data_IF_159206455196
#
_entry.id   IF_159206455196
#
_cell.length_a   1.000
_cell.length_b   1.000
_cell.length_c   1.000
_cell.angle_alpha   90.00
_cell.angle_beta   90.00
_cell.angle_gamma   90.00
#
_symmetry.space_group_name_H-M   'P 1'
#
loop_
_entity.id
_entity.type
_entity.pdbx_description
1 polymer ?
#
# COMPACT_ATOMS: atom_id res chain seq x y z
N UNK A 1 -14.29 -6.59 -3.00
CA UNK A 1 -13.96 -7.18 -4.19
C UNK A 1 -12.37 -8.20 -3.75
N UNK A 2 -12.10 -8.41 -5.15
CA UNK A 2 -11.23 -9.26 -4.77
C UNK A 2 -9.93 -8.31 -5.01
N UNK A 3 -8.34 -8.88 -3.95
CA UNK A 3 -7.50 -8.08 -4.55
C UNK A 3 -6.62 -8.52 -5.53
N UNK A 4 -5.81 -7.58 -6.11
CA UNK A 4 -4.83 -8.01 -7.46
C UNK A 4 -3.53 -8.10 -6.60
N UNK A 5 -2.96 -9.25 -7.43
CA UNK A 5 -1.31 -9.91 -7.12
C UNK A 5 -0.88 -8.56 -7.59
N UNK A 6 0.48 -7.59 -7.17
CA UNK A 6 1.00 -6.84 -7.56
C UNK A 6 2.33 -7.55 -8.09
N UNK A 7 2.86 -8.34 -6.74
CA UNK A 7 4.48 -8.76 -7.60
C UNK A 7 4.58 -9.54 -5.59
N UNK A 8 5.72 -10.03 -5.59
CA UNK A 8 6.30 -10.20 -4.37
C UNK A 8 7.99 -9.66 -4.34
N UNK A 9 8.36 -9.68 -3.61
CA UNK A 9 9.98 -10.06 -3.18
C UNK A 9 9.80 -11.13 -1.96
N UNK A 10 10.95 -12.17 -2.35
CA UNK A 10 11.76 -13.45 -1.35
C UNK A 10 13.03 -12.42 -0.46
N UNK A 11 12.29 -12.36 0.96
CA UNK A 11 13.06 -12.14 1.55
C UNK A 11 13.62 -12.88 2.38
N UNK A 12 14.80 -13.27 2.54
CA UNK A 12 15.76 -13.81 3.20
C UNK A 12 16.96 -13.16 4.01
N UNK A 13 16.57 -13.11 5.58
CA UNK A 13 16.73 -11.98 6.68
C UNK A 13 17.80 -12.81 7.00
N UNK A 14 18.45 -14.20 6.91
CA UNK A 14 19.28 -14.82 7.77
C UNK A 14 18.57 -15.29 9.06
N UNK A 15 19.97 -15.81 10.07
CA UNK A 15 19.53 -15.78 11.48
C UNK A 15 18.73 -16.71 11.77
N UNK A 16 18.56 -17.72 10.98
CA UNK A 16 17.69 -18.82 10.94
C UNK A 16 16.28 -18.95 11.07
N UNK A 17 16.02 -17.84 9.92
CA UNK A 17 14.65 -17.25 9.85
C UNK A 17 14.03 -18.41 8.13
N UNK A 18 13.70 -18.81 8.17
CA UNK A 18 13.08 -19.61 6.92
C UNK A 18 12.67 -18.64 6.35
N UNK A 19 13.30 -18.36 4.48
CA UNK A 19 12.65 -17.07 3.78
C UNK A 19 11.69 -16.97 3.44
N UNK A 20 10.50 -16.04 3.51
CA UNK A 20 9.32 -15.12 2.90
C UNK A 20 8.90 -14.85 2.21
N UNK A 21 7.69 -14.21 1.37
CA UNK A 21 7.30 -13.81 0.57
C UNK A 21 6.81 -12.49 1.10
N UNK A 22 7.23 -11.25 1.13
CA UNK A 22 6.79 -10.07 1.15
C UNK A 22 5.63 -9.72 0.02
N UNK A 23 4.36 -10.02 0.17
CA UNK A 23 3.52 -9.79 -1.28
C UNK A 23 3.40 -8.06 -1.31
N UNK A 24 2.72 -7.93 -2.61
CA UNK A 24 2.40 -6.43 -2.82
C UNK A 24 0.97 -6.75 -3.19
N UNK A 25 -0.07 -6.24 -3.05
CA UNK A 25 -1.26 -6.22 -3.43
C UNK A 25 -2.16 -4.86 -3.39
N UNK A 26 -3.19 -4.42 -4.57
CA UNK A 26 -4.32 -3.63 -4.73
C UNK A 26 -5.41 -3.90 -4.49
N UNK A 27 -6.00 -3.10 -3.28
CA UNK A 27 -7.91 -3.28 -2.92
C UNK A 27 -8.70 -2.52 -3.05
N UNK A 28 -9.85 -2.67 -3.23
CA UNK A 28 -10.90 -1.70 -2.94
C UNK A 28 -11.20 -2.19 -1.34
N UNK A 29 -10.90 -0.17 -0.52
CA UNK A 29 -11.19 -0.22 1.23
C UNK A 29 -12.69 -0.03 0.76
N UNK A 30 -13.49 -0.75 1.45
CA UNK A 30 -15.25 -1.15 1.19
C UNK A 30 -15.48 0.59 2.22
N UNK A 31 -14.45 -0.25 3.61
CA UNK A 31 -14.61 1.13 5.28
C UNK A 31 -13.45 1.28 5.88
N UNK A 32 -13.18 2.00 6.39
CA UNK A 32 -11.95 2.46 7.24
C UNK A 32 -12.83 2.40 8.70
N UNK A 33 -12.25 1.38 8.99
CA UNK A 33 -12.25 0.91 10.82
C UNK A 33 -11.90 2.21 11.94
N UNK A 34 -11.96 2.47 12.91
CA UNK A 34 -11.31 3.19 14.01
C UNK A 34 -10.02 2.71 14.31
N UNK A 35 -9.68 4.13 14.06
CA UNK A 35 -8.12 4.16 14.90
C UNK A 35 -7.79 2.88 16.14
N UNK A 36 -7.25 2.09 16.08
CA UNK A 36 -6.34 1.28 17.05
C UNK A 36 -4.96 1.08 17.03
N UNK A 37 -4.51 1.00 18.48
CA UNK A 37 -2.64 0.30 18.35
C UNK A 37 -2.12 -0.50 17.84
N UNK A 38 -1.22 -0.32 17.49
CA UNK A 38 -0.41 -1.51 16.56
C UNK A 38 -0.20 -2.61 17.29
N UNK A 39 -0.40 -3.59 17.20
CA UNK A 39 -0.21 -4.84 17.94
C UNK A 39 0.76 -5.63 17.95
N UNK A 40 1.73 -4.74 17.79
CA UNK A 40 3.63 -5.34 17.73
C UNK A 40 4.18 -4.29 19.05
N UNK A 41 3.91 -3.03 18.77
CA UNK A 41 4.50 -2.18 19.34
C UNK A 41 3.72 -0.94 20.15
N UNK A 42 2.20 -0.78 20.31
CA UNK A 42 1.38 -0.24 21.09
C UNK A 42 1.02 0.88 20.16
N UNK A 43 1.64 1.59 19.58
CA UNK A 43 2.08 2.88 19.08
C UNK A 43 0.79 3.08 18.41
N UNK A 44 -0.16 4.21 18.24
CA UNK A 44 -1.52 4.59 17.56
C UNK A 44 -0.88 5.82 16.21
N UNK A 45 -1.44 5.14 14.54
CA UNK A 45 -0.93 6.08 13.66
C UNK A 45 -1.92 6.65 13.11
N UNK A 46 -1.29 7.76 12.92
CA UNK A 46 -2.60 8.19 11.60
C UNK A 46 -2.33 7.74 10.47
N UNK A 47 -3.55 7.88 9.84
CA UNK A 47 -3.64 7.30 8.49
C UNK A 47 -4.23 8.78 7.67
N UNK A 48 -3.45 9.22 6.02
CA UNK A 48 -3.73 9.76 5.27
C UNK A 48 -4.58 9.27 3.91
N UNK A 49 -5.26 9.46 3.77
CA UNK A 49 -5.76 9.12 2.41
C UNK A 49 -5.74 10.24 1.25
N UNK A 50 -4.97 9.93 0.46
CA UNK A 50 -3.65 10.48 -0.74
C UNK A 50 -3.84 10.04 -1.87
N UNK A 51 -3.51 11.20 -3.04
CA UNK A 51 -3.22 10.25 -4.37
C UNK A 51 -1.91 9.45 -4.49
N UNK A 52 -1.51 8.85 -5.76
CA UNK A 52 -0.60 8.06 -5.57
C UNK A 52 0.80 8.73 -5.86
N UNK A 53 0.77 9.69 -6.58
CA UNK A 53 1.81 10.50 -6.53
C UNK A 53 2.32 11.47 -5.28
N UNK A 54 1.22 11.96 -4.95
CA UNK A 54 1.64 12.16 -3.10
C UNK A 54 2.23 11.25 -2.24
N UNK A 55 1.81 10.28 -2.29
CA UNK A 55 2.27 8.48 -1.10
C UNK A 55 3.16 8.55 -1.87
N UNK A 56 3.73 8.73 -2.92
CA UNK A 56 5.10 8.45 -3.14
C UNK A 56 6.29 9.13 -2.73
N UNK A 57 5.81 10.62 -2.75
CA UNK A 57 6.95 11.40 -1.82
C UNK A 57 7.09 11.42 -0.66
N UNK A 58 5.66 11.26 0.16
CA UNK A 58 5.96 10.94 1.44
C UNK A 58 6.81 10.16 1.92
N UNK A 59 6.43 8.63 1.20
CA UNK A 59 6.81 7.30 1.98
C UNK A 59 8.39 7.73 1.49
N UNK A 60 9.01 8.20 -0.12
CA UNK A 60 10.11 8.56 -0.32
C UNK A 60 11.00 6.86 -0.51
N UNK A 61 10.20 5.57 -0.65
CA UNK A 61 11.14 4.39 -0.82
C UNK A 61 11.76 4.38 -2.07
N UNK A 62 12.62 5.28 -2.17
CA UNK A 62 12.82 5.63 -3.85
C UNK A 62 12.62 4.50 -5.11
N UNK A 63 13.03 4.57 -5.85
CA UNK A 63 12.45 4.21 -7.64
C UNK A 63 11.61 2.77 -6.97
N UNK A 64 12.14 1.49 -6.61
CA UNK A 64 11.58 0.63 -6.26
C UNK A 64 10.12 0.97 -5.52
N UNK A 65 9.89 1.79 -4.48
CA UNK A 65 8.78 1.93 -3.67
C UNK A 65 7.58 2.55 -4.95
N UNK A 66 8.50 3.50 -5.54
CA UNK A 66 7.83 4.17 -7.12
C UNK A 66 7.06 3.52 -7.71
N UNK A 67 7.54 3.11 -8.59
CA UNK A 67 7.42 1.32 -9.27
C UNK A 67 6.50 0.77 -8.93
N UNK A 68 6.40 0.43 -7.34
CA UNK A 68 4.84 -0.54 -6.91
C UNK A 68 4.01 -0.06 -6.46
N UNK A 69 3.70 1.71 -6.13
CA UNK A 69 2.73 2.57 -6.38
C UNK A 69 2.43 2.69 -7.33
N UNK A 70 3.33 2.72 -9.20
CA UNK A 70 2.19 3.16 -10.21
C UNK A 70 1.77 1.88 -10.36
N UNK A 71 2.02 0.44 -10.58
CA UNK A 71 1.94 -0.36 -10.77
C UNK A 71 0.51 -1.00 -10.64
N UNK A 72 0.36 -0.68 -9.17
CA UNK A 72 -1.17 -0.53 -8.48
C UNK A 72 -1.38 0.00 -9.13
N UNK A 73 -2.14 1.69 -9.07
CA UNK A 73 -2.73 2.39 -9.78
C UNK A 73 -2.94 1.73 -11.07
N UNK A 74 -2.29 1.44 -11.63
CA UNK A 74 -2.42 0.79 -13.27
C UNK A 74 -3.48 -0.72 -13.52
N UNK A 75 -3.06 -0.89 -12.33
CA UNK A 75 -3.84 -2.43 -12.19
C UNK A 75 -5.13 -2.14 -11.55
N UNK A 76 -5.19 -1.42 -10.55
CA UNK A 76 -6.98 -0.80 -10.58
C UNK A 76 -7.38 -0.28 -11.48
N UNK A 77 -7.04 0.86 -12.65
CA UNK A 77 -7.57 1.14 -13.30
C UNK A 77 -8.24 0.56 -14.71
N UNK A 78 -7.31 -0.78 -14.68
CA UNK A 78 -7.63 -1.76 -15.78
C UNK A 78 -8.31 -2.66 -15.24
N UNK A 79 -8.16 -3.58 -13.81
CA UNK A 79 -9.43 -4.12 -13.46
C UNK A 79 -10.50 -3.50 -13.03
N UNK A 80 -10.81 -2.22 -12.59
CA UNK A 80 -12.06 -1.93 -12.00
C UNK A 80 -12.61 -0.25 -12.61
N UNK A 81 -11.94 0.24 -13.66
CA UNK A 81 -12.26 1.35 -14.06
C UNK A 81 -12.10 2.28 -12.99
N UNK A 82 -11.60 2.29 -12.29
CA UNK A 82 -11.41 3.63 -11.73
C UNK A 82 -10.03 4.53 -11.41
N UNK A 83 -10.67 5.82 -12.39
CA UNK A 83 -9.58 6.51 -12.99
C UNK A 83 -9.56 7.58 -11.06
N UNK A 84 -8.13 7.54 -11.69
CA UNK A 84 -7.38 8.62 -9.88
C UNK A 84 -7.40 9.98 -10.42
N UNK A 85 -8.50 10.85 -10.36
CA UNK A 85 -8.92 12.09 -10.57
C UNK A 85 -9.30 12.78 -9.01
N UNK A 86 -8.78 14.22 -9.19
CA UNK A 86 -9.23 14.85 -8.21
C UNK A 86 -9.35 14.32 -6.79
N UNK A 87 -7.95 13.99 -6.39
CA UNK A 87 -7.74 13.87 -4.97
C UNK A 87 -7.22 14.73 -4.09
N UNK A 88 -7.96 15.05 -2.81
CA UNK A 88 -7.92 15.73 -1.80
C UNK A 88 -7.09 15.26 -0.99
N UNK A 89 -6.03 15.61 0.07
CA UNK A 89 -5.68 14.80 1.35
C UNK A 89 -6.74 15.16 2.10
N UNK A 90 -6.49 13.76 2.97
CA UNK A 90 -7.51 13.79 4.35
C UNK A 90 -7.09 12.78 5.42
N UNK A 91 -7.16 13.35 6.47
CA UNK A 91 -6.53 12.58 7.60
C UNK A 91 -7.64 11.73 7.64
N UNK A 92 -7.96 10.08 8.02
CA UNK A 92 -9.07 9.17 8.28
C UNK A 92 -8.84 8.38 9.77
#
# INVERSE_FOLDING_TARGET
>A
KEPILIGYQEVNEGNNVPPYAQVRMAAIIDKVGKLQPDPDNGETYKRLLTSPKRAIELINWGEEGKNQIEEAAKKIQEKFGITLTNFEDSYI
#
